data_IF_642938781210
#
_entry.id   IF_642938781210
#
_cell.length_a   1.000
_cell.length_b   1.000
_cell.length_c   1.000
_cell.angle_alpha   90.00
_cell.angle_beta   90.00
_cell.angle_gamma   90.00
#
_symmetry.space_group_name_H-M   'P 1'
#
loop_
_entity.id
_entity.type
_entity.pdbx_description
1 polymer ?
#
# COMPACT_ATOMS: atom_id res chain seq x y z
N UNK A 1 -5.72 -11.36 1.57
CA UNK A 1 -4.56 -10.21 2.49
C UNK A 1 -5.30 -8.70 2.04
N UNK A 2 -5.14 -8.52 3.10
CA UNK A 2 -5.57 -6.58 3.26
C UNK A 2 -3.93 -5.99 3.98
N UNK A 3 -4.03 -4.45 3.18
CA UNK A 3 -2.99 -4.17 3.51
C UNK A 3 -2.20 -4.47 4.86
N UNK A 4 -3.34 -4.10 5.78
CA UNK A 4 -2.59 -4.32 7.08
C UNK A 4 -2.34 -6.05 7.57
N UNK A 5 -2.28 -6.40 6.88
CA UNK A 5 -1.13 -8.35 7.11
C UNK A 5 -0.19 -8.01 6.49
N UNK A 6 -0.18 -6.79 5.50
CA UNK A 6 1.25 -6.92 5.11
C UNK A 6 2.11 -5.82 5.79
N UNK A 7 1.52 -4.78 6.08
CA UNK A 7 2.76 -3.33 6.36
C UNK A 7 2.40 -2.78 7.50
N UNK A 8 1.42 -3.39 8.16
CA UNK A 8 1.05 -3.21 10.00
C UNK A 8 0.51 -4.66 10.40
N UNK A 9 1.68 -5.50 10.50
CA UNK A 9 1.13 -6.48 11.34
C UNK A 9 2.48 -7.01 12.36
N UNK A 10 2.12 -7.24 13.50
CA UNK A 10 2.86 -7.97 14.91
C UNK A 10 3.26 -9.07 14.49
N UNK A 11 2.87 -10.17 13.36
CA UNK A 11 3.63 -11.40 13.38
C UNK A 11 5.15 -10.84 12.05
N UNK A 12 4.66 -10.06 11.20
CA UNK A 12 5.36 -9.88 10.02
C UNK A 12 5.70 -8.19 9.61
N UNK A 13 7.05 -8.17 9.85
CA UNK A 13 7.62 -6.76 9.35
C UNK A 13 8.16 -6.74 8.19
N UNK A 14 7.65 -6.02 7.18
CA UNK A 14 7.52 -5.26 6.12
C UNK A 14 8.80 -3.94 6.09
N UNK A 15 9.95 -4.63 6.21
CA UNK A 15 11.08 -4.10 6.85
C UNK A 15 11.46 -3.14 5.75
N UNK A 16 11.09 -2.40 4.31
CA UNK A 16 11.12 -1.25 3.66
C UNK A 16 10.20 -0.64 3.17
N UNK A 17 10.86 0.66 1.60
CA UNK A 17 9.83 1.48 1.55
C UNK A 17 8.40 0.79 0.94
N UNK A 18 7.30 1.70 1.05
CA UNK A 18 6.14 0.90 -0.13
C UNK A 18 5.58 2.23 0.09
N UNK A 19 4.67 1.86 -0.87
CA UNK A 19 3.38 3.38 -1.95
C UNK A 19 2.16 2.31 -1.91
N UNK A 20 0.97 2.81 -1.07
CA UNK A 20 0.19 2.10 -1.31
C UNK A 20 -1.09 3.27 -2.44
N UNK A 21 -1.69 2.47 -3.77
CA UNK A 21 -2.67 3.12 -4.60
C UNK A 21 -3.54 2.77 -4.28
N UNK A 22 -4.94 3.70 -4.35
CA UNK A 22 -6.53 3.38 -3.97
C UNK A 22 -6.81 3.09 -5.88
N UNK A 23 -6.54 1.59 -5.98
CA UNK A 23 -7.34 1.10 -7.08
C UNK A 23 -8.95 0.92 -7.66
N UNK A 24 -9.65 1.23 -6.30
CA UNK A 24 -11.12 1.20 -6.59
C UNK A 24 -12.23 1.45 -7.70
N UNK A 25 -11.46 2.32 -8.35
CA UNK A 25 -12.02 3.13 -9.61
C UNK A 25 -11.30 2.30 -10.81
N UNK A 26 -10.39 0.70 -10.57
CA UNK A 26 -10.23 0.29 -11.73
C UNK A 26 -8.90 0.69 -12.25
N UNK A 27 -8.14 1.73 -11.83
CA UNK A 27 -7.07 2.28 -12.17
C UNK A 27 -6.01 1.85 -11.94
N UNK A 28 -4.52 1.35 -12.25
CA UNK A 28 -3.31 0.70 -11.78
C UNK A 28 -3.21 2.55 -11.52
N UNK A 29 -1.82 1.82 -10.51
CA UNK A 29 -0.64 2.42 -10.11
C UNK A 29 0.17 3.21 -11.35
N UNK A 30 0.49 2.54 -12.23
CA UNK A 30 0.63 2.82 -13.74
C UNK A 30 -0.08 3.72 -14.61
N UNK A 31 -1.53 3.76 -14.24
CA UNK A 31 -2.36 4.51 -14.94
C UNK A 31 -3.25 5.73 -13.87
N UNK A 32 -2.85 6.30 -12.79
CA UNK A 32 -3.38 7.57 -12.12
C UNK A 32 -4.47 7.01 -11.25
N UNK A 33 -3.92 5.85 -10.54
CA UNK A 33 -4.91 6.09 -9.22
C UNK A 33 -3.75 6.65 -8.20
N UNK A 34 -4.75 6.52 -7.28
CA UNK A 34 -4.45 7.69 -6.31
C UNK A 34 -2.94 7.17 -5.51
N UNK A 35 -2.24 8.12 -5.17
CA UNK A 35 -1.17 7.57 -4.03
C UNK A 35 -1.90 7.96 -2.92
N UNK A 36 -2.36 7.00 -2.30
CA UNK A 36 -3.10 7.03 -0.89
C UNK A 36 -2.04 7.28 0.89
N UNK A 37 -1.07 6.19 0.70
CA UNK A 37 -0.08 6.12 1.15
C UNK A 37 1.50 6.32 0.83
N UNK A 38 2.66 6.63 1.20
CA UNK A 38 3.87 6.46 1.24
C UNK A 38 4.80 6.45 2.30
N UNK A 39 5.65 5.75 2.54
CA UNK A 39 6.35 5.64 3.82
C UNK A 39 7.47 6.49 3.31
N UNK A 40 8.18 7.10 1.96
CA UNK A 40 8.63 8.52 2.05
C UNK A 40 8.12 9.60 2.14
N UNK A 41 7.17 10.02 2.14
CA UNK A 41 6.32 11.07 2.69
C UNK A 41 5.55 10.92 4.24
N UNK A 42 5.36 10.19 4.30
CA UNK A 42 4.56 9.84 5.22
C UNK A 42 5.20 9.28 6.79
N UNK A 43 6.33 8.89 6.73
CA UNK A 43 7.06 7.60 7.64
C UNK A 43 6.46 6.13 7.57
N UNK A 44 6.95 5.84 8.44
CA UNK A 44 6.89 4.30 9.09
C UNK A 44 6.10 4.50 9.77
N UNK A 45 5.00 5.85 9.76
CA UNK A 45 4.07 5.67 10.36
C UNK A 45 2.91 4.36 10.20
N UNK A 46 1.89 3.96 11.25
CA UNK A 46 0.70 3.43 10.95
C UNK A 46 -0.31 3.95 9.80
N UNK A 47 -1.02 3.50 8.78
CA UNK A 47 -1.59 3.97 7.88
C UNK A 47 -3.07 3.91 8.70
N UNK A 48 -3.79 4.50 8.28
CA UNK A 48 -5.00 4.68 8.55
C UNK A 48 -6.23 3.55 8.45
N UNK A 49 -6.95 3.33 9.16
CA UNK A 49 -7.45 1.63 9.71
C UNK A 49 -8.12 1.35 8.28
N UNK A 50 -9.00 2.84 7.45
CA UNK A 50 -9.52 2.38 6.14
C UNK A 50 -8.53 2.30 5.19
N UNK A 51 -7.34 2.29 5.12
CA UNK A 51 -6.06 1.94 4.39
C UNK A 51 -5.72 0.40 4.76
N UNK A 52 -5.41 -0.09 5.93
CA UNK A 52 -5.20 -1.41 6.50
C UNK A 52 -6.40 -1.97 5.96
N UNK A 53 -7.67 -1.57 6.17
CA UNK A 53 -8.57 -2.66 5.69
C UNK A 53 -8.86 -3.08 4.00
N UNK A 54 -7.89 -2.80 3.10
CA UNK A 54 -8.46 -2.41 1.65
C UNK A 54 -7.63 -4.04 1.69
N UNK A 55 -7.95 -4.38 0.49
CA UNK A 55 -7.55 -5.63 -0.46
C UNK A 55 -6.37 -5.28 -1.38
N UNK A 56 -5.55 -6.04 -1.22
CA UNK A 56 -4.50 -5.80 -1.83
C UNK A 56 -4.82 -7.05 -3.50
N UNK A 57 -5.05 -6.11 -4.01
CA UNK A 57 -5.13 -6.21 -5.83
C UNK A 57 -3.92 -7.20 -6.57
N UNK A 58 -2.62 -6.17 -5.99
CA UNK A 58 -1.57 -6.17 -7.12
C UNK A 58 -0.65 -5.75 -6.28
N UNK A 59 0.71 -6.39 -6.20
CA UNK A 59 2.08 -6.10 -5.66
C UNK A 59 3.61 -6.02 -6.52
N UNK A 60 3.89 -4.93 -7.15
CA UNK A 60 4.94 -4.77 -7.61
C UNK A 60 5.91 -4.01 -6.81
N UNK A 61 7.75 -3.67 -7.82
CA UNK A 61 8.59 -2.90 -7.12
C UNK A 61 8.82 -1.59 -8.20
N UNK A 62 8.77 -0.37 -7.53
CA UNK A 62 9.52 0.48 -8.42
C UNK A 62 10.75 1.26 -7.51
N UNK A 63 11.71 1.39 -8.32
CA UNK A 63 13.20 2.28 -7.83
C UNK A 63 12.97 2.27 -6.12
N UNK A 64 13.48 0.70 -6.01
CA UNK A 64 13.44 0.24 -4.88
C UNK A 64 11.93 0.51 -3.23
N UNK A 65 10.83 0.49 -4.00
CA UNK A 65 9.99 0.61 -3.50
C UNK A 65 8.70 -0.30 -3.59
N UNK A 66 7.98 -0.89 -2.90
CA UNK A 66 7.31 -1.75 -2.99
C UNK A 66 5.80 -1.04 -3.61
N UNK A 67 5.14 -1.09 -4.52
CA UNK A 67 3.76 -0.70 -4.99
C UNK A 67 2.92 -1.86 -4.80
N UNK A 68 1.93 -1.15 -3.89
CA UNK A 68 0.66 -1.75 -3.42
C UNK A 68 -0.63 -1.18 -3.91
N UNK A 69 -1.11 -2.05 -4.86
CA UNK A 69 -2.52 -1.70 -5.26
C UNK A 69 -3.57 -2.66 -4.39
N UNK A 70 -4.42 -1.10 -3.91
CA UNK A 70 -5.40 -1.84 -3.24
C UNK A 70 -6.72 -1.05 -3.78
N UNK A 71 -7.75 -2.14 -3.55
CA UNK A 71 -9.31 -1.76 -3.40
C UNK A 71 -10.09 -2.16 -2.59
N UNK A 72 -10.95 -1.38 -2.07
CA UNK A 72 -12.28 -1.83 -1.10
C UNK A 72 -12.74 -3.37 -1.49
#
# INVERSE_FOLDING_TARGET
MVVGDLVYNDDFDCNCNYDIYDCSDGKQYGDGAELIFCTKRDGFNKPLDRILDMKIKYITTQDSTIVIEAAK
#
